data_IF_973521373624
#
_entry.id   IF_973521373624
#
_cell.length_a   1.000
_cell.length_b   1.000
_cell.length_c   1.000
_cell.angle_alpha   90.00
_cell.angle_beta   90.00
_cell.angle_gamma   90.00
#
_symmetry.space_group_name_H-M   'P 1'
#
loop_
_entity.id
_entity.type
_entity.pdbx_description
1 polymer ?
#
# COMPACT_ATOMS: atom_id res chain seq x y z
N UNK A 1 -22.18 -1.43 -17.84
CA UNK A 1 -21.18 -2.14 -17.75
C UNK A 1 -19.95 -0.33 -17.36
N UNK A 2 -19.40 -0.49 -16.69
CA UNK A 2 -18.18 0.69 -16.29
C UNK A 2 -16.82 -0.10 -16.56
N UNK A 3 -15.64 0.79 -17.48
CA UNK A 3 -14.55 1.06 -17.75
C UNK A 3 -14.14 1.71 -16.93
N UNK A 4 -12.71 0.92 -16.36
CA UNK A 4 -11.83 2.46 -15.41
C UNK A 4 -10.72 2.22 -15.78
N UNK A 5 -10.37 3.01 -16.08
CA UNK A 5 -8.26 3.07 -16.11
C UNK A 5 -7.53 3.09 -14.79
N UNK A 6 -6.93 1.91 -14.82
CA UNK A 6 -6.11 1.78 -13.66
C UNK A 6 -4.86 2.35 -13.34
N UNK A 7 -4.87 3.78 -13.20
CA UNK A 7 -4.32 4.86 -13.24
C UNK A 7 -5.25 6.08 -12.14
N UNK A 8 -4.20 6.26 -11.89
CA UNK A 8 -4.42 7.76 -11.08
C UNK A 8 -3.31 8.85 -10.79
N UNK A 9 -3.89 10.68 -10.44
CA UNK A 9 -3.18 11.75 -10.04
C UNK A 9 -3.06 11.77 -8.32
N UNK A 10 -3.88 11.09 -7.83
CA UNK A 10 -3.79 11.21 -6.86
C UNK A 10 -2.84 10.12 -5.96
N UNK A 11 -2.76 9.78 -4.47
CA UNK A 11 -2.25 8.54 -3.90
C UNK A 11 -3.08 7.50 -3.68
N UNK A 12 -4.30 7.41 -3.54
CA UNK A 12 -5.38 6.83 -3.04
C UNK A 12 -6.28 7.28 -4.03
N UNK A 13 -7.05 6.07 -4.98
CA UNK A 13 -8.75 6.94 -5.34
C UNK A 13 -9.17 5.41 -5.49
N UNK A 14 -10.22 5.79 -4.61
CA UNK A 14 -11.36 4.66 -4.49
C UNK A 14 -12.03 4.91 -6.06
N UNK A 15 -11.93 3.80 -6.75
CA UNK A 15 -12.88 3.77 -8.24
C UNK A 15 -13.98 2.80 -7.73
N UNK A 16 -14.31 2.00 -7.38
CA UNK A 16 -15.34 1.32 -7.35
C UNK A 16 -15.78 1.01 -5.37
N UNK A 17 -17.21 0.92 -5.26
CA UNK A 17 -17.58 0.66 -3.61
C UNK A 17 -19.04 0.26 -3.67
N UNK A 18 -19.04 -0.99 -3.10
CA UNK A 18 -20.04 -1.80 -2.93
C UNK A 18 -21.25 -1.69 -1.44
N UNK A 19 -21.32 -1.18 -1.25
CA UNK A 19 -22.02 -0.57 -0.34
C UNK A 19 -21.52 -0.59 1.22
N UNK A 20 -21.36 -1.06 2.31
CA UNK A 20 -20.54 -1.12 3.08
C UNK A 20 -19.70 -2.86 2.96
N UNK A 21 -19.70 -3.46 2.16
CA UNK A 21 -19.05 -4.79 2.08
C UNK A 21 -17.51 -4.83 1.82
N UNK A 22 -17.21 -3.93 0.41
CA UNK A 22 -15.79 -3.88 -0.06
C UNK A 22 -16.00 -2.80 -0.94
N UNK A 23 -14.97 -2.32 -1.08
CA UNK A 23 -14.15 -1.30 -2.26
C UNK A 23 -13.19 -1.55 -2.70
N UNK A 24 -12.37 -0.91 -3.79
CA UNK A 24 -11.59 -1.04 -4.88
C UNK A 24 -11.17 0.20 -4.73
N UNK A 25 -9.70 0.89 -4.93
CA UNK A 25 -8.75 2.09 -5.10
C UNK A 25 -7.92 1.05 -6.15
N UNK A 26 -7.27 2.73 -6.72
CA UNK A 26 -6.04 2.61 -7.24
C UNK A 26 -5.06 3.12 -6.28
N UNK A 27 -4.11 2.77 -6.10
CA UNK A 27 -2.90 2.80 -5.03
C UNK A 27 -1.41 3.62 -6.07
N UNK A 28 -1.01 4.57 -5.41
CA UNK A 28 0.33 4.90 -6.27
C UNK A 28 1.17 5.26 -4.93
N UNK A 29 1.74 4.76 -4.27
CA UNK A 29 3.09 5.02 -3.16
C UNK A 29 3.78 6.24 -3.73
N UNK A 30 3.50 7.16 -2.39
CA UNK A 30 3.98 8.36 -2.95
C UNK A 30 5.71 8.66 -2.12
N UNK A 31 6.40 7.48 -1.55
CA UNK A 31 7.84 7.15 -0.79
C UNK A 31 8.08 6.58 -2.74
N UNK A 32 9.78 6.88 -2.76
CA UNK A 32 10.53 6.45 -3.58
C UNK A 32 11.51 5.24 -3.13
N UNK A 33 11.71 5.66 -1.71
CA UNK A 33 12.71 4.32 -1.15
C UNK A 33 12.10 4.17 -0.14
N UNK A 34 12.62 3.12 0.97
CA UNK A 34 12.48 2.92 2.42
C UNK A 34 12.91 4.29 3.10
N UNK A 35 13.83 4.81 3.21
CA UNK A 35 14.44 5.95 3.65
C UNK A 35 13.28 6.66 4.17
N UNK A 36 12.01 7.06 2.74
CA UNK A 36 11.10 8.23 2.98
C UNK A 36 10.07 8.03 3.69
N UNK A 37 10.07 6.40 3.66
CA UNK A 37 9.27 5.76 4.68
C UNK A 37 8.84 6.05 6.40
N UNK A 38 8.63 7.30 6.51
CA UNK A 38 8.28 7.88 8.10
C UNK A 38 7.50 6.99 9.13
N UNK A 39 6.27 6.32 8.62
CA UNK A 39 5.10 5.95 9.14
C UNK A 39 4.76 4.10 8.35
N UNK A 40 4.49 3.32 9.22
CA UNK A 40 3.58 2.18 9.05
C UNK A 40 2.33 2.19 9.68
N UNK A 41 1.07 2.04 9.16
CA UNK A 41 -0.25 1.99 9.15
C UNK A 41 -0.63 0.29 9.28
N UNK A 42 -1.86 0.74 10.01
CA UNK A 42 -2.15 -0.87 10.26
C UNK A 42 -3.67 -0.82 10.86
N UNK A 43 -4.37 -1.58 9.55
CA UNK A 43 -5.91 -1.74 9.57
C UNK A 43 -6.67 -2.58 10.31
N UNK A 44 -7.95 -2.38 10.84
CA UNK A 44 -8.28 -3.05 12.02
C UNK A 44 -8.78 -4.53 11.22
N UNK A 45 -8.81 -4.67 9.78
CA UNK A 45 -9.07 -5.91 8.39
C UNK A 45 -8.27 -5.71 7.43
N UNK A 46 -7.62 -7.11 6.88
CA UNK A 46 -7.23 -7.32 5.78
C UNK A 46 -7.48 -6.00 4.83
N UNK A 47 -6.02 -5.52 3.87
CA UNK A 47 -5.92 -5.45 2.77
C UNK A 47 -4.76 -6.48 1.25
N UNK A 48 -5.78 -6.35 0.66
CA UNK A 48 -4.95 -6.36 -0.72
C UNK A 48 -4.85 -5.97 -1.64
N UNK A 49 -3.55 -6.20 -2.10
CA UNK A 49 -2.69 -5.21 -3.22
C UNK A 49 -2.21 -6.46 -4.41
N UNK A 50 -2.88 -6.02 -5.38
CA UNK A 50 -2.12 -6.39 -6.93
C UNK A 50 -1.45 -5.51 -7.65
N UNK A 51 -0.55 -5.72 -8.38
CA UNK A 51 0.59 -4.86 -9.03
C UNK A 51 -0.02 -4.75 -10.41
N UNK A 52 -0.28 -3.73 -10.96
CA UNK A 52 -1.44 -2.87 -11.95
C UNK A 52 0.06 -3.13 -13.10
N UNK A 53 0.67 -2.08 -12.84
CA UNK A 53 1.91 -1.69 -13.60
C UNK A 53 3.11 -0.79 -12.76
N UNK A 54 4.11 -1.03 -12.94
CA UNK A 54 5.69 -0.28 -12.80
C UNK A 54 6.29 -1.45 -11.39
N UNK A 55 6.63 -0.89 -10.51
CA UNK A 55 7.63 -1.50 -9.38
C UNK A 55 6.66 -1.07 -8.01
N UNK A 56 6.57 -1.62 -7.18
CA UNK A 56 6.39 -1.44 -5.80
C UNK A 56 6.62 -2.11 -5.06
N UNK A 57 7.32 -1.81 -3.69
CA UNK A 57 8.09 -2.56 -2.60
C UNK A 57 7.12 -2.41 -1.52
N UNK A 58 6.36 -3.46 -0.76
CA UNK A 58 5.80 -3.18 0.44
C UNK A 58 6.67 -3.57 1.75
N UNK A 59 6.50 -2.46 2.60
CA UNK A 59 7.56 -2.12 3.27
C UNK A 59 6.46 -2.56 4.59
N UNK A 60 6.58 -4.00 5.57
CA UNK A 60 6.00 -4.94 5.99
C UNK A 60 6.61 -4.93 7.29
N UNK A 61 5.97 -4.89 8.57
CA UNK A 61 6.22 -5.27 10.36
C UNK A 61 5.21 -6.14 10.63
N UNK A 62 5.66 -6.86 11.49
CA UNK A 62 4.40 -7.65 12.48
C UNK A 62 4.49 -7.33 13.54
N UNK A 63 5.58 -6.80 14.12
CA UNK A 63 5.81 -6.33 15.63
C UNK A 63 6.28 -4.46 15.84
N UNK A 64 6.19 -4.14 14.40
CA UNK A 64 5.92 -2.62 14.06
C UNK A 64 7.97 -1.72 14.83
N UNK A 65 8.50 -2.89 14.56
CA UNK A 65 10.15 -2.90 15.14
C UNK A 65 11.33 -3.71 13.89
N UNK A 66 10.58 -4.62 13.16
CA UNK A 66 11.42 -5.44 12.20
C UNK A 66 10.80 -5.38 11.05
N UNK A 67 11.57 -4.47 9.94
CA UNK A 67 11.06 -4.42 8.92
C UNK A 67 11.21 -5.24 7.88
N UNK A 68 10.58 -5.85 7.29
CA UNK A 68 10.75 -6.65 6.04
C UNK A 68 10.46 -5.68 4.37
N UNK A 69 11.08 -5.92 3.28
CA UNK A 69 10.80 -5.20 1.96
C UNK A 69 10.18 -6.45 1.21
N UNK A 70 8.81 -6.87 0.71
CA UNK A 70 8.43 -7.64 -0.08
C UNK A 70 8.45 -6.83 -1.46
N UNK A 71 9.14 -7.39 -2.72
CA UNK A 71 8.90 -6.71 -4.09
C UNK A 71 7.39 -7.08 -4.72
N UNK A 72 6.57 -6.48 -4.77
CA UNK A 72 5.34 -6.87 -6.16
C UNK A 72 5.60 -6.81 -7.35
N UNK A 73 4.83 -8.37 -7.57
CA UNK A 73 5.30 -8.80 -9.13
C UNK A 73 3.93 -9.19 -9.07
N UNK A 74 3.79 -8.62 -11.08
CA UNK A 74 2.79 -9.27 -11.72
C UNK A 74 2.10 -10.54 -11.24
N UNK A 75 0.95 -10.14 -11.81
CA UNK A 75 0.28 -11.89 -11.16
C UNK A 75 0.09 -12.19 -9.92
N UNK A 76 0.83 -11.98 -9.11
CA UNK A 76 0.54 -12.46 -7.95
C UNK A 76 -0.60 -11.28 -6.54
N UNK A 77 -0.48 -11.87 -6.02
CA UNK A 77 -2.26 -11.19 -4.80
C UNK A 77 -1.30 -11.27 -3.74
N UNK A 78 -1.48 -10.10 -3.04
CA UNK A 78 -0.58 -10.01 -1.74
C UNK A 78 -1.92 -9.56 -0.65
N UNK A 79 -1.93 -9.95 0.82
CA UNK A 79 -2.97 -9.55 1.45
C UNK A 79 -2.07 -9.41 2.77
N UNK A 80 -2.24 -8.07 3.16
CA UNK A 80 -1.94 -7.36 4.71
C UNK A 80 -2.83 -7.54 5.61
N UNK A 81 -2.45 -8.36 6.54
CA UNK A 81 -3.18 -7.65 8.10
C UNK A 81 -2.02 -7.15 8.58
N UNK A 82 -1.32 -7.42 8.27
CA UNK A 82 0.35 -6.62 9.54
C UNK A 82 0.68 -4.80 9.37
N UNK A 83 1.52 -3.95 10.16
CA UNK A 83 2.11 -3.14 9.82
C UNK A 83 2.60 -2.83 8.23
N UNK A 84 2.45 -2.34 7.48
CA UNK A 84 2.18 -1.90 6.93
C UNK A 84 3.13 -0.31 6.23
N UNK A 85 3.53 0.21 4.85
CA UNK A 85 3.52 0.85 3.78
C UNK A 85 3.98 0.40 2.77
N UNK A 86 4.22 1.27 1.42
CA UNK A 86 5.26 0.93 0.37
C UNK A 86 6.04 2.10 -0.31
N UNK A 87 6.64 1.94 -0.99
CA UNK A 87 7.30 2.69 -2.07
C UNK A 87 7.72 2.71 -3.10
N UNK A 88 8.10 3.26 -4.10
CA UNK A 88 8.39 3.18 -5.63
C UNK A 88 9.95 3.16 -5.61
N UNK A 89 10.32 2.14 -6.34
CA UNK A 89 11.65 2.37 -6.18
C UNK A 89 12.04 3.43 -7.30
N UNK A 90 13.53 4.10 -6.81
CA UNK A 90 14.00 5.29 -7.80
C UNK A 90 13.14 6.29 -8.42
N UNK A 91 11.50 6.09 -7.72
CA UNK A 91 10.49 7.10 -8.13
C UNK A 91 10.18 6.92 -9.95
N UNK A 92 10.29 5.36 -9.55
CA UNK A 92 9.83 4.61 -11.18
C UNK A 92 8.25 5.16 -10.66
N UNK A 93 7.86 4.21 -12.26
CA UNK A 93 5.94 3.94 -12.04
C UNK A 93 5.61 3.14 -11.21
N UNK A 94 4.58 3.07 -10.61
CA UNK A 94 4.00 2.02 -9.37
C UNK A 94 2.71 2.20 -9.35
N UNK A 95 1.68 1.27 -9.84
CA UNK A 95 0.36 1.38 -9.34
C UNK A 95 -0.38 0.18 -9.17
N UNK A 96 -0.88 0.16 -8.17
CA UNK A 96 -1.76 -1.44 -7.40
C UNK A 96 -3.02 -1.19 -7.58
N UNK A 97 -3.67 -2.28 -7.97
CA UNK A 97 -4.99 -2.53 -7.41
C UNK A 97 -5.30 -2.60 -5.56
N UNK A 98 -5.99 -2.22 -5.34
CA UNK A 98 -6.17 -2.60 -3.98
C UNK A 98 -7.64 -3.07 -3.52
N UNK A 99 -8.04 -3.85 -2.43
CA UNK A 99 -9.05 -4.17 -2.60
C UNK A 99 -9.04 -4.42 -0.76
N UNK A 100 -10.22 -3.74 -0.54
CA UNK A 100 -10.34 -3.53 1.50
C UNK A 100 -11.73 -3.01 1.97
N UNK A 101 -12.27 -3.78 2.99
CA UNK A 101 -13.24 -3.08 3.55
C UNK A 101 -13.10 -1.71 3.70
N UNK A 102 -14.56 -0.99 3.48
CA UNK A 102 -15.24 0.27 3.67
C UNK A 102 -14.80 1.12 4.48
N UNK A 103 -15.10 0.65 6.02
CA UNK A 103 -14.95 0.86 7.16
C UNK A 103 -14.07 0.23 7.46
N UNK A 104 -12.68 0.52 7.54
CA UNK A 104 -11.25 0.32 7.93
C UNK A 104 -11.61 1.71 8.83
N UNK A 105 -10.08 1.53 10.54
CA UNK A 105 -9.84 1.50 11.19
C UNK A 105 -8.44 1.45 10.92
N UNK A 106 -7.58 2.69 11.29
CA UNK A 106 -6.35 2.52 10.89
C UNK A 106 -5.54 3.33 12.15
N UNK A 107 -4.32 2.58 12.53
CA UNK A 107 -3.28 2.97 13.54
C UNK A 107 -1.90 3.08 12.89
N UNK A 108 -1.30 3.83 13.39
CA UNK A 108 -0.57 4.57 12.76
C UNK A 108 1.08 4.36 13.86
N UNK A 109 1.96 4.16 13.47
CA UNK A 109 3.45 4.11 14.48
C UNK A 109 4.50 4.74 13.36
N UNK A 110 5.57 5.61 14.26
CA UNK A 110 6.64 6.17 13.66
C UNK A 110 7.89 5.36 13.57
N UNK A 111 8.48 4.86 12.36
CA UNK A 111 9.42 4.61 12.07
C UNK A 111 10.98 5.52 12.60
N UNK A 112 11.24 4.89 13.70
CA UNK A 112 12.57 6.01 14.49
C UNK A 112 13.49 6.37 13.45
N UNK A 113 13.52 7.47 13.51
CA UNK A 113 14.55 7.72 12.10
C UNK A 113 15.81 7.21 13.04
N UNK A 114 16.92 6.17 11.89
CA UNK A 114 18.10 6.03 12.76
C UNK A 114 18.63 6.99 12.77
N UNK A 115 19.07 7.35 14.14
CA UNK A 115 20.10 8.65 14.58
C UNK A 115 21.71 7.91 13.73
N UNK A 116 21.86 8.73 12.58
CA UNK A 116 22.93 8.29 11.91
C UNK A 116 24.23 9.05 12.62
N UNK A 117 25.00 7.59 13.44
CA UNK A 117 26.40 7.81 14.11
C UNK A 117 27.18 8.77 13.30
#
# INVERSE_FOLDING_TARGET
MKVIEANSKERWQVVFREENKWQVGIYIPENTSLEEVAVLEKHNRPELFFLVKGEIVLVLSRDGSRIEEVKMLPGKIYVVDEWHNAYRPYGREGVALVVEAPDIQTEYIQLGSKCRE
#
